data_IF_948077860284
#
_entry.id   IF_948077860284
#
_cell.length_a   1.000
_cell.length_b   1.000
_cell.length_c   1.000
_cell.angle_alpha   90.00
_cell.angle_beta   90.00
_cell.angle_gamma   90.00
#
_symmetry.space_group_name_H-M   'P 1'
#
loop_
_entity.id
_entity.type
_entity.pdbx_description
1 polymer ?
#
# COMPACT_ATOMS: atom_id res chain seq x y z
N UNK A 1 76.84 10.47 -57.90
CA UNK A 1 75.95 11.11 -57.92
C UNK A 1 74.80 10.30 -57.73
N UNK A 2 74.24 9.88 -56.84
CA UNK A 2 73.28 9.52 -56.10
C UNK A 2 72.18 9.88 -56.02
N UNK A 3 70.94 10.43 -56.87
CA UNK A 3 69.60 11.18 -56.07
C UNK A 3 68.94 10.02 -55.66
N UNK A 4 68.06 10.01 -54.37
CA UNK A 4 67.56 9.13 -54.09
C UNK A 4 66.36 9.31 -54.10
N UNK A 5 65.85 8.23 -54.40
CA UNK A 5 64.16 7.94 -54.23
C UNK A 5 63.28 8.47 -53.00
N UNK A 6 63.02 9.21 -54.08
CA UNK A 6 61.56 9.63 -53.36
C UNK A 6 60.03 9.98 -54.01
N UNK A 7 59.64 8.24 -53.97
CA UNK A 7 58.14 7.96 -53.99
C UNK A 7 58.25 6.97 -52.68
N UNK A 8 57.57 7.34 -51.36
CA UNK A 8 56.93 6.32 -50.73
C UNK A 8 55.93 7.16 -49.78
N UNK A 9 54.55 6.73 -49.92
CA UNK A 9 53.45 7.12 -48.91
C UNK A 9 52.62 7.92 -48.50
N UNK A 10 51.99 9.29 -49.41
CA UNK A 10 51.01 9.40 -49.01
C UNK A 10 49.74 7.94 -49.63
N UNK A 11 49.70 7.31 -48.39
CA UNK A 11 48.56 6.06 -47.93
C UNK A 11 48.05 7.25 -46.86
N UNK A 12 46.69 8.36 -47.06
CA UNK A 12 45.66 8.44 -46.22
C UNK A 12 45.07 6.91 -46.00
N UNK A 13 45.64 6.41 -45.28
CA UNK A 13 44.42 5.37 -44.47
C UNK A 13 43.91 6.29 -42.97
N UNK A 14 43.02 6.90 -43.08
CA UNK A 14 41.63 7.47 -42.30
C UNK A 14 42.03 6.45 -41.42
N UNK A 15 43.17 6.57 -40.35
CA UNK A 15 42.33 6.29 -38.96
C UNK A 15 41.74 6.24 -38.44
N UNK A 16 40.55 4.85 -38.57
CA UNK A 16 39.12 4.60 -38.10
C UNK A 16 39.92 4.70 -36.47
N UNK A 17 39.61 5.15 -35.93
CA UNK A 17 40.53 5.13 -34.35
C UNK A 17 39.15 4.47 -33.79
N UNK A 18 39.21 3.33 -33.84
CA UNK A 18 38.11 2.17 -33.16
C UNK A 18 38.18 2.97 -31.77
N UNK A 19 36.77 2.80 -30.86
CA UNK A 19 36.80 3.18 -29.99
C UNK A 19 37.32 2.11 -28.62
N UNK A 20 37.92 2.58 -27.47
CA UNK A 20 38.40 1.80 -26.55
C UNK A 20 37.35 0.73 -25.72
N UNK A 21 38.07 -0.23 -25.82
CA UNK A 21 37.44 -1.88 -25.47
C UNK A 21 36.72 -1.27 -23.95
N UNK A 22 36.64 -0.63 -23.00
CA UNK A 22 36.28 -0.18 -21.79
C UNK A 22 34.77 0.18 -21.98
N UNK A 23 35.19 1.23 -23.10
CA UNK A 23 33.92 2.30 -23.39
C UNK A 23 32.95 1.48 -23.29
N UNK A 24 33.09 0.07 -24.37
CA UNK A 24 31.87 -0.90 -24.39
C UNK A 24 31.21 -1.42 -23.50
N UNK A 25 32.00 -1.78 -22.07
CA UNK A 25 31.38 -2.13 -20.82
C UNK A 25 30.99 -1.25 -19.86
N UNK A 26 31.01 0.34 -20.48
CA UNK A 26 30.95 1.29 -19.67
C UNK A 26 29.22 1.50 -20.12
N UNK A 27 29.11 1.26 -21.51
CA UNK A 27 28.19 1.80 -22.12
C UNK A 27 27.22 0.85 -22.29
N UNK A 28 27.38 0.04 -22.01
CA UNK A 28 26.08 -1.78 -21.66
C UNK A 28 25.67 -1.81 -20.01
N UNK A 29 26.81 -1.01 -19.17
CA UNK A 29 25.93 -0.77 -18.04
C UNK A 29 25.10 0.54 -18.05
N UNK A 30 25.70 1.47 -18.96
CA UNK A 30 24.70 2.77 -18.91
C UNK A 30 23.34 2.31 -19.45
N UNK A 31 23.25 1.61 -20.45
CA UNK A 31 21.84 0.74 -20.99
C UNK A 31 21.47 -0.17 -20.27
N UNK A 32 21.60 -0.63 -19.97
CA UNK A 32 21.19 -1.58 -18.86
C UNK A 32 20.12 -1.12 -17.70
N UNK A 33 21.02 0.28 -16.90
CA UNK A 33 20.88 1.44 -15.96
C UNK A 33 19.92 1.52 -15.97
N UNK A 34 19.66 2.35 -17.54
CA UNK A 34 18.52 3.32 -18.36
C UNK A 34 17.31 2.00 -18.60
N UNK A 35 17.82 1.14 -19.26
CA UNK A 35 16.69 -0.10 -19.43
C UNK A 35 16.00 -0.36 -18.00
N UNK A 36 16.72 -0.43 -17.02
CA UNK A 36 15.75 -1.10 -15.86
C UNK A 36 15.26 0.18 -15.06
N UNK A 37 15.44 1.45 -15.72
CA UNK A 37 14.98 2.86 -14.78
C UNK A 37 13.93 2.82 -15.70
N UNK A 38 13.87 2.49 -16.65
CA UNK A 38 12.35 2.81 -17.94
C UNK A 38 11.52 1.84 -17.36
N UNK A 39 11.86 0.47 -16.75
CA UNK A 39 10.79 -0.37 -16.84
C UNK A 39 10.50 0.21 -15.18
N UNK A 40 11.07 0.03 -14.27
CA UNK A 40 10.77 0.51 -12.87
C UNK A 40 9.85 1.79 -12.92
N UNK A 41 10.35 2.94 -13.68
CA UNK A 41 9.43 4.23 -14.03
C UNK A 41 7.94 3.70 -14.49
N UNK A 42 7.66 2.95 -15.64
CA UNK A 42 6.71 2.87 -16.03
C UNK A 42 5.63 1.96 -15.21
N UNK A 43 6.37 1.20 -13.92
CA UNK A 43 5.42 0.78 -12.88
C UNK A 43 5.21 1.92 -12.07
N UNK A 44 5.77 2.43 -11.75
CA UNK A 44 5.62 3.82 -10.95
C UNK A 44 4.54 4.86 -11.52
N UNK A 45 4.17 4.77 -12.86
CA UNK A 45 3.11 5.45 -13.58
C UNK A 45 1.86 4.92 -13.18
N UNK A 46 1.51 3.50 -13.44
CA UNK A 46 0.56 2.50 -13.55
C UNK A 46 -0.25 3.05 -12.30
N UNK A 47 0.38 3.19 -11.25
CA UNK A 47 -0.70 3.04 -10.17
C UNK A 47 -1.41 4.57 -10.01
N UNK A 48 -2.08 5.19 -11.18
CA UNK A 48 -3.13 6.13 -10.68
C UNK A 48 -4.51 5.29 -10.51
N UNK A 49 -5.26 5.32 -9.41
CA UNK A 49 -6.59 5.40 -9.88
C UNK A 49 -7.08 6.42 -10.66
N UNK A 50 -7.79 5.95 -11.74
CA UNK A 50 -8.64 7.07 -12.45
C UNK A 50 -10.15 7.74 -11.63
N UNK A 51 -10.02 8.59 -10.89
CA UNK A 51 -10.45 9.30 -9.97
C UNK A 51 -11.74 9.63 -11.12
N UNK A 52 -12.76 8.74 -11.43
CA UNK A 52 -14.25 8.97 -12.50
C UNK A 52 -15.09 10.30 -11.31
N UNK A 53 -14.10 11.61 -11.33
CA UNK A 53 -15.12 12.88 -10.86
C UNK A 53 -16.12 13.25 -11.73
N UNK A 54 -17.32 12.13 -11.24
CA UNK A 54 -18.97 12.76 -11.82
C UNK A 54 -19.11 13.66 -10.58
N UNK A 55 -19.11 15.24 -10.95
CA UNK A 55 -19.34 16.58 -10.45
C UNK A 55 -20.82 16.18 -9.98
N UNK A 56 -20.86 16.51 -8.27
CA UNK A 56 -21.90 16.90 -7.69
C UNK A 56 -22.88 17.63 -8.20
N UNK A 57 -24.20 16.64 -7.89
CA UNK A 57 -25.27 16.90 -8.06
C UNK A 57 -26.28 18.12 -7.60
N UNK A 58 -26.44 18.95 -8.38
CA UNK A 58 -27.00 20.42 -7.78
C UNK A 58 -28.46 19.70 -8.58
N UNK A 59 -28.97 19.10 -7.93
CA UNK A 59 -30.50 20.22 -8.01
C UNK A 59 -31.78 19.44 -6.79
N UNK A 60 -31.89 20.57 -5.92
CA UNK A 60 -32.87 20.48 -4.77
C UNK A 60 -34.46 19.75 -5.19
N UNK A 61 -34.81 19.13 -5.47
CA UNK A 61 -36.77 18.99 -4.44
C UNK A 61 -36.77 17.74 -4.59
N UNK A 62 -38.08 17.78 -3.18
CA UNK A 62 -38.84 16.78 -2.98
C UNK A 62 -39.06 15.56 -2.73
N UNK A 63 -39.39 15.65 -1.56
CA UNK A 63 -40.25 14.81 -0.59
C UNK A 63 -40.86 13.46 -0.77
N UNK A 64 -40.79 12.36 0.63
CA UNK A 64 -41.42 11.04 0.88
C UNK A 64 -41.32 9.70 0.29
N UNK A 65 -40.93 9.29 1.30
CA UNK A 65 -41.27 7.85 1.68
C UNK A 65 -41.93 6.39 0.74
N UNK A 66 -40.16 5.54 1.24
CA UNK A 66 -40.89 3.98 1.43
C UNK A 66 -40.85 3.46 -0.23
N UNK A 67 -40.17 2.53 -1.18
CA UNK A 67 -40.13 1.18 -1.27
C UNK A 67 -38.98 0.81 -1.90
N UNK A 68 -38.25 -0.28 -1.53
CA UNK A 68 -37.33 -0.68 -2.28
C UNK A 68 -37.05 -1.01 -3.46
N UNK A 69 -36.36 -0.17 -4.08
CA UNK A 69 -35.79 -1.49 -5.40
C UNK A 69 -33.96 -1.11 -5.25
N UNK A 70 -33.67 -2.25 -5.17
CA UNK A 70 -32.55 -2.55 -5.88
C UNK A 70 -31.59 -1.67 -6.65
N UNK A 71 -31.28 -0.62 -5.76
CA UNK A 71 -29.52 -0.13 -6.56
C UNK A 71 -28.49 -0.75 -5.83
N UNK A 72 -27.67 -1.73 -6.61
CA UNK A 72 -26.20 -2.19 -6.14
C UNK A 72 -25.42 -0.96 -6.57
N UNK A 73 -25.37 0.06 -5.90
CA UNK A 73 -24.67 1.36 -5.38
C UNK A 73 -23.75 0.74 -5.02
N UNK A 74 -22.83 0.19 -5.66
CA UNK A 74 -21.15 0.21 -5.70
C UNK A 74 -20.55 1.29 -5.65
N UNK A 75 -20.35 1.67 -4.12
CA UNK A 75 -19.64 2.51 -3.79
C UNK A 75 -18.29 2.38 -3.36
N UNK A 76 -17.91 3.21 -4.11
CA UNK A 76 -16.24 2.76 -4.24
C UNK A 76 -15.52 2.13 -3.01
N UNK A 77 -15.03 1.28 -3.38
CA UNK A 77 -14.38 0.20 -2.46
C UNK A 77 -13.64 1.20 -1.06
N UNK A 78 -13.12 2.65 -1.70
CA UNK A 78 -12.69 3.36 -1.27
C UNK A 78 -13.01 3.74 0.00
N UNK A 79 -14.94 4.23 -0.07
CA UNK A 79 -15.47 4.92 0.46
C UNK A 79 -16.30 3.94 1.99
N UNK A 80 -16.59 2.58 1.57
CA UNK A 80 -17.05 1.36 1.87
C UNK A 80 -15.78 1.48 2.93
N UNK A 81 -14.42 1.29 3.00
CA UNK A 81 -13.22 0.96 3.55
C UNK A 81 -13.59 2.30 4.37
N UNK A 82 -13.41 3.72 4.31
CA UNK A 82 -13.42 4.73 5.30
C UNK A 82 -14.90 4.65 6.07
N UNK A 83 -15.96 4.22 5.98
CA UNK A 83 -16.67 3.87 6.39
C UNK A 83 -16.26 2.91 7.68
N UNK A 84 -15.85 2.34 7.17
CA UNK A 84 -15.46 0.48 8.20
C UNK A 84 -14.52 1.30 9.55
N UNK A 85 -13.78 2.04 8.93
CA UNK A 85 -12.54 2.47 10.02
C UNK A 85 -13.06 3.48 10.77
N UNK A 86 -14.36 3.85 10.45
CA UNK A 86 -15.15 5.27 11.20
C UNK A 86 -15.95 4.42 12.12
N UNK A 87 -16.62 3.28 11.58
CA UNK A 87 -17.45 2.97 12.45
C UNK A 87 -16.75 1.58 13.78
N UNK A 88 -15.21 1.33 13.42
CA UNK A 88 -14.88 0.91 14.20
C UNK A 88 -14.42 1.83 15.44
N UNK A 89 -13.90 3.29 15.05
CA UNK A 89 -13.52 4.27 15.59
C UNK A 89 -14.86 4.54 16.87
N UNK A 90 -15.86 4.54 16.37
CA UNK A 90 -17.16 5.26 17.08
C UNK A 90 -17.57 4.32 17.88
N UNK A 91 -18.00 3.12 17.90
CA UNK A 91 -18.12 1.80 18.41
C UNK A 91 -17.13 1.83 19.51
N UNK A 92 -15.58 2.11 19.42
CA UNK A 92 -14.28 1.90 20.55
C UNK A 92 -14.80 2.70 21.05
N UNK A 93 -15.35 4.15 20.50
CA UNK A 93 -14.83 5.08 21.37
C UNK A 93 -16.36 5.20 22.21
N UNK A 94 -17.51 4.94 21.98
CA UNK A 94 -18.65 4.61 22.72
C UNK A 94 -18.38 3.91 24.16
N UNK A 95 -17.89 2.23 23.83
CA UNK A 95 -17.36 1.53 24.62
C UNK A 95 -16.62 2.30 25.76
N UNK A 96 -15.65 3.80 25.80
CA UNK A 96 -14.48 3.94 26.48
C UNK A 96 -13.57 3.43 26.03
N UNK A 97 -13.33 2.86 25.57
CA UNK A 97 -11.81 1.73 25.26
C UNK A 97 -10.92 2.38 23.85
N UNK A 98 -11.04 4.00 23.52
CA UNK A 98 -10.28 4.53 22.31
C UNK A 98 -8.77 4.63 23.09
N UNK A 99 -8.77 4.46 24.51
CA UNK A 99 -7.16 4.17 24.83
C UNK A 99 -6.52 3.38 24.33
N UNK A 100 -6.90 1.68 24.37
CA UNK A 100 -6.65 0.52 24.03
C UNK A 100 -6.98 -0.25 22.85
N UNK A 101 -7.59 0.23 21.91
CA UNK A 101 -7.46 -0.02 20.56
C UNK A 101 -6.92 1.48 19.92
N UNK A 102 -6.09 1.68 18.40
CA UNK A 102 -5.54 2.06 17.19
C UNK A 102 -5.89 1.58 16.06
N UNK A 103 -6.92 1.95 15.52
CA UNK A 103 -6.91 1.57 13.97
C UNK A 103 -5.96 2.61 12.84
N UNK A 104 -6.07 1.99 12.07
CA UNK A 104 -4.29 2.32 11.54
C UNK A 104 -4.92 1.69 9.54
N UNK A 105 -5.02 2.77 8.69
CA UNK A 105 -4.56 2.85 7.64
C UNK A 105 -3.11 2.36 7.03
N UNK A 106 -3.07 1.26 6.20
CA UNK A 106 -1.70 0.82 5.96
C UNK A 106 -1.61 0.61 4.52
N UNK A 107 -2.06 1.50 3.50
CA UNK A 107 -1.66 1.49 1.99
C UNK A 107 -3.27 2.00 1.71
N UNK A 108 -3.80 1.51 0.61
CA UNK A 108 -5.16 1.41 0.08
C UNK A 108 -6.11 0.88 0.74
N UNK A 109 -5.73 -0.96 1.10
CA UNK A 109 -6.80 -1.52 1.19
C UNK A 109 -6.84 -2.94 2.49
N UNK A 110 -5.57 -1.97 3.20
CA UNK A 110 -4.98 -2.43 4.74
C UNK A 110 -5.79 -1.83 5.61
N UNK A 111 -6.49 -2.39 6.83
CA UNK A 111 -6.53 -1.55 8.35
C UNK A 111 -5.71 -2.30 9.43
N UNK A 112 -4.60 -2.13 9.95
CA UNK A 112 -4.27 -2.39 10.83
C UNK A 112 -4.90 -2.10 12.51
N UNK A 113 -5.64 -2.93 13.01
CA UNK A 113 -5.93 -2.65 14.51
C UNK A 113 -5.06 -3.45 15.78
N UNK A 114 -4.53 -2.21 16.41
CA UNK A 114 -3.71 -2.71 16.87
C UNK A 114 -4.88 -2.35 18.30
N UNK A 115 -4.47 -3.56 19.43
CA UNK A 115 -5.39 -3.44 20.64
C UNK A 115 -3.80 -4.05 21.92
N UNK A 116 -3.87 -2.80 22.90
CA UNK A 116 -3.16 -3.11 24.04
C UNK A 116 -3.37 -4.58 25.00
N UNK A 117 -2.35 -4.93 25.15
CA UNK A 117 -2.15 -6.34 25.84
C UNK A 117 -3.07 -5.75 26.70
N UNK A 118 -3.13 -5.20 27.57
CA UNK A 118 -3.76 -5.07 29.14
C UNK A 118 -4.86 -4.91 29.12
N UNK A 119 -5.41 -4.48 27.75
CA UNK A 119 -6.98 -4.61 27.20
C UNK A 119 -7.29 -5.63 27.28
N UNK A 120 -6.77 -6.79 26.70
CA UNK A 120 -6.67 -8.51 26.57
C UNK A 120 -6.73 -8.97 27.31
N UNK A 121 -5.57 -8.85 28.31
CA UNK A 121 -4.42 -10.18 29.50
C UNK A 121 -4.56 -9.53 30.22
N UNK A 122 -4.95 -10.50 31.46
CA UNK A 122 -3.93 -9.64 33.00
C UNK A 122 -1.99 -10.08 32.40
N UNK A 123 -1.21 -9.47 33.27
CA UNK A 123 -0.10 -9.41 33.34
C UNK A 123 0.60 -11.10 33.49
N UNK A 124 1.19 -11.44 32.39
CA UNK A 124 1.43 -13.35 32.73
C UNK A 124 0.33 -13.69 32.29
N UNK A 125 -1.10 -13.64 32.15
CA UNK A 125 -1.75 -14.64 31.69
C UNK A 125 -2.24 -14.73 29.86
N UNK A 126 -2.78 -15.62 29.68
CA UNK A 126 -3.55 -15.62 28.28
C UNK A 126 -4.97 -15.65 28.47
N UNK A 127 -5.54 -15.91 29.33
CA UNK A 127 -7.23 -15.94 29.99
C UNK A 127 -7.40 -15.32 29.44
N UNK A 128 -8.99 -15.12 28.65
CA UNK A 128 -9.34 -13.59 28.24
C UNK A 128 -10.87 -13.32 29.23
N UNK A 129 -10.46 -12.50 29.68
CA UNK A 129 -11.80 -11.86 30.63
C UNK A 129 -13.04 -11.17 30.39
N UNK A 130 -13.97 -11.02 31.01
CA UNK A 130 -15.14 -9.95 30.71
C UNK A 130 -14.92 -8.73 29.96
N UNK A 131 -13.89 -7.81 30.43
CA UNK A 131 -13.75 -6.59 29.88
C UNK A 131 -13.56 -6.41 28.10
N UNK A 132 -12.45 -7.86 28.01
CA UNK A 132 -11.86 -8.01 26.69
C UNK A 132 -12.93 -8.90 25.67
N UNK A 133 -13.90 -9.56 26.24
CA UNK A 133 -14.98 -9.99 25.95
C UNK A 133 -15.78 -8.98 25.20
N UNK A 134 -16.05 -8.11 25.71
CA UNK A 134 -16.66 -6.85 25.34
C UNK A 134 -16.24 -6.13 24.29
N UNK A 135 -14.51 -5.78 24.22
CA UNK A 135 -14.09 -5.29 23.55
C UNK A 135 -14.27 -6.10 22.48
N UNK A 136 -13.70 -7.53 22.21
CA UNK A 136 -13.68 -8.06 21.33
C UNK A 136 -15.05 -8.22 20.82
N UNK A 137 -15.76 -8.21 20.95
CA UNK A 137 -17.39 -8.45 20.72
C UNK A 137 -18.32 -7.26 20.32
N UNK A 138 -17.63 -6.25 20.01
CA UNK A 138 -17.97 -4.64 19.65
C UNK A 138 -17.02 -5.38 18.09
N UNK A 139 -15.47 -5.24 18.06
CA UNK A 139 -14.86 -5.18 17.15
C UNK A 139 -15.70 -6.45 16.27
N UNK A 140 -15.71 -7.69 16.22
CA UNK A 140 -16.23 -8.56 15.88
C UNK A 140 -17.43 -8.39 14.97
N UNK A 141 -18.80 -7.19 15.93
CA UNK A 141 -19.81 -7.07 15.06
C UNK A 141 -19.66 -6.00 14.02
N UNK A 142 -18.72 -5.09 13.99
CA UNK A 142 -18.18 -4.37 13.04
C UNK A 142 -17.57 -5.64 11.82
N UNK A 143 -16.75 -5.99 12.43
CA UNK A 143 -16.01 -6.85 11.47
C UNK A 143 -17.37 -8.14 10.36
N UNK A 144 -17.92 -8.42 11.00
CA UNK A 144 -19.29 -9.12 10.54
C UNK A 144 -20.07 -8.13 9.87
N UNK A 145 -20.41 -6.84 10.02
CA UNK A 145 -21.20 -6.20 9.14
C UNK A 145 -20.68 -5.18 7.55
N UNK A 146 -19.16 -5.92 8.04
CA UNK A 146 -18.80 -5.64 6.65
C UNK A 146 -17.98 -6.60 6.05
N UNK A 147 -18.68 -7.88 6.35
CA UNK A 147 -18.15 -9.31 6.24
C UNK A 147 -17.91 -9.54 4.64
N UNK A 148 -18.80 -8.68 3.86
CA UNK A 148 -18.90 -8.34 2.55
C UNK A 148 -17.69 -8.02 1.90
N UNK A 149 -17.20 -6.94 2.26
CA UNK A 149 -15.75 -6.38 1.60
C UNK A 149 -14.60 -6.63 2.35
N UNK A 150 -14.48 -7.48 3.49
CA UNK A 150 -13.38 -8.20 3.67
C UNK A 150 -12.55 -9.02 3.13
N UNK A 151 -11.70 -9.61 2.64
CA UNK A 151 -11.16 -10.50 1.88
C UNK A 151 -10.42 -11.14 2.61
N UNK A 152 -9.72 -10.78 4.19
CA UNK A 152 -9.02 -11.48 4.70
C UNK A 152 -9.06 -10.66 6.47
N UNK A 153 -8.96 -11.56 7.30
CA UNK A 153 -8.60 -11.29 8.54
C UNK A 153 -7.38 -12.37 8.67
N UNK A 154 -6.19 -11.56 9.47
CA UNK A 154 -5.37 -11.62 9.75
C UNK A 154 -4.92 -11.26 11.31
N UNK A 155 -5.17 -12.58 12.83
CA UNK A 155 -4.75 -11.98 13.74
C UNK A 155 -3.36 -12.56 13.99
N UNK A 156 -2.45 -11.39 14.44
CA UNK A 156 -0.97 -11.62 15.27
C UNK A 156 -0.69 -11.35 16.55
N UNK A 157 0.24 -12.29 17.42
CA UNK A 157 0.03 -11.79 18.77
C UNK A 157 1.69 -11.36 18.89
N UNK A 158 1.64 -10.47 19.57
CA UNK A 158 3.37 -10.33 19.98
C UNK A 158 3.09 -10.61 21.67
N UNK A 159 4.67 -10.76 21.72
CA UNK A 159 5.16 -10.89 23.45
C UNK A 159 6.20 -10.09 23.94
N UNK A 160 5.92 -9.27 25.36
CA UNK A 160 7.26 -8.43 26.02
C UNK A 160 8.01 -9.42 25.61
N UNK A 161 9.99 -8.41 25.97
CA UNK A 161 11.00 -9.05 26.41
C UNK A 161 11.37 -8.86 27.55
N UNK A 162 10.32 -9.36 28.10
CA UNK A 162 10.23 -9.97 29.77
C UNK A 162 10.45 -10.93 29.98
N UNK A 163 11.30 -11.45 30.44
CA UNK A 163 11.60 -13.13 30.65
C UNK A 163 10.27 -13.48 31.68
N UNK A 164 9.83 -14.92 31.21
CA UNK A 164 8.64 -15.15 32.34
C UNK A 164 9.80 -16.28 33.24
N UNK A 165 9.97 -15.50 34.42
CA UNK A 165 10.27 -16.88 35.76
C UNK A 165 8.92 -17.25 36.11
N UNK A 166 9.22 -18.90 35.99
CA UNK A 166 8.19 -20.04 36.63
C UNK A 166 8.64 -20.42 38.06
#
# INVERSE_FOLDING_TARGET
>A
MKIDSNYHNLSAASSEEAAPAWLTTYSDMMTDLLAIFVILFSFAMVSRPVVKSKAVSTTQATVTESKEQTGNGILPAEDKFNGFVESINSHVADAGLSKQLSVVKEGDNVVLLRVADSALFDSGKADIDSKAEKLLGSISSTLTEYADSIKMVRIEGHTDNRPINN
#
